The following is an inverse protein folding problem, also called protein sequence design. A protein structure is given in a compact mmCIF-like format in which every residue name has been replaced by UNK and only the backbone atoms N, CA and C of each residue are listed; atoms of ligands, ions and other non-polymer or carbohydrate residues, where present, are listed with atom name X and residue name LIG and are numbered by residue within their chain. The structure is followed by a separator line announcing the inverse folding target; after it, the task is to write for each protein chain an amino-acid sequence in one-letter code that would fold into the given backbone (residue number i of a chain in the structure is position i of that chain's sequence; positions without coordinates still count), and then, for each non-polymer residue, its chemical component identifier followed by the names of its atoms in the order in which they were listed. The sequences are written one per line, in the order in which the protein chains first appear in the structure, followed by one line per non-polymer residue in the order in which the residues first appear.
data_IF_833328183403
#
_entry.id   IF_833328183403
#
_cell.length_a   1.000
_cell.length_b   1.000
_cell.length_c   1.000
_cell.angle_alpha   90.00
_cell.angle_beta   90.00
_cell.angle_gamma   90.00
#
_symmetry.space_group_name_H-M   'P 1'
#
loop_
_entity.id
_entity.type
_entity.pdbx_description
1 polymer ?
#
# COMPACT_ATOMS: atom_id res chain seq x y z
N UNK A 1 26.11 8.30 29.84
CA UNK A 1 25.18 7.59 29.95
C UNK A 1 24.30 8.49 30.25
N UNK A 2 23.40 8.07 28.52
CA UNK A 2 22.03 8.74 28.61
C UNK A 2 21.05 7.82 28.80
N UNK A 3 20.20 8.43 29.19
CA UNK A 3 18.73 7.43 29.59
C UNK A 3 17.92 7.24 28.55
N UNK A 4 17.44 6.00 28.50
CA UNK A 4 16.62 5.93 27.40
C UNK A 4 15.72 6.50 27.28
N UNK A 5 14.98 7.03 26.35
CA UNK A 5 14.23 7.54 25.94
C UNK A 5 13.18 7.09 26.62
N UNK A 6 11.69 8.28 26.77
CA UNK A 6 10.58 7.55 27.30
C UNK A 6 9.75 6.86 26.32
N UNK A 7 8.61 6.00 26.78
CA UNK A 7 7.65 5.26 26.04
C UNK A 7 6.90 6.66 24.49
N UNK A 8 7.19 6.68 23.34
CA UNK A 8 6.15 7.87 22.49
C UNK A 8 7.67 9.21 22.87
N UNK A 9 8.39 9.06 22.98
CA UNK A 9 9.56 10.27 22.49
C UNK A 9 10.47 9.68 21.24
N UNK A 10 10.91 10.59 20.47
CA UNK A 10 11.73 10.18 19.30
C UNK A 10 12.91 10.18 19.52
N UNK A 11 13.50 8.80 20.26
CA UNK A 11 15.26 8.71 19.71
C UNK A 11 15.83 9.95 19.04
N UNK A 12 17.19 9.94 19.67
CA UNK A 12 18.30 11.15 18.56
C UNK A 12 18.55 11.03 17.59
N UNK A 13 17.67 10.13 17.03
CA UNK A 13 18.50 9.96 15.34
C UNK A 13 16.79 10.02 14.33
N UNK A 14 15.54 9.63 15.24
CA UNK A 14 14.61 9.35 14.03
C UNK A 14 13.81 10.97 14.55
N UNK A 15 13.00 11.73 13.48
CA UNK A 15 11.90 12.25 13.70
C UNK A 15 10.75 11.79 13.87
N UNK A 16 9.67 12.24 14.78
CA UNK A 16 8.27 11.61 15.01
C UNK A 16 7.63 12.41 13.73
N UNK A 17 6.83 11.71 12.83
CA UNK A 17 6.20 12.37 11.86
C UNK A 17 4.50 11.46 11.81
N UNK A 18 3.82 12.63 11.63
CA UNK A 18 1.93 12.08 11.47
C UNK A 18 2.18 11.93 9.88
N UNK A 19 1.24 10.76 9.56
CA UNK A 19 0.87 9.97 8.93
C UNK A 19 -0.85 10.07 8.77
N UNK A 20 -1.33 9.83 8.02
CA UNK A 20 -2.64 8.95 8.09
C UNK A 20 -2.44 7.37 7.18
N UNK A 21 -3.70 6.58 8.14
CA UNK A 21 -4.00 5.28 6.92
C UNK A 21 -5.02 6.02 6.01
N UNK A 22 -4.76 4.98 5.15
CA UNK A 22 -5.85 4.64 3.82
C UNK A 22 -7.52 5.04 4.81
N UNK A 23 -8.01 4.87 5.61
CA UNK A 23 -9.65 5.06 6.38
C UNK A 23 -8.77 6.79 7.04
N UNK A 24 -8.03 7.46 6.89
CA UNK A 24 -8.18 8.99 7.47
C UNK A 24 -7.52 8.88 8.81
N UNK A 25 -7.96 7.87 9.66
CA UNK A 25 -7.14 7.86 11.22
C UNK A 25 -5.02 8.33 11.23
N UNK A 26 -4.99 9.12 11.93
CA UNK A 26 -3.65 9.21 12.32
C UNK A 26 -2.92 8.28 12.43
N UNK A 27 -2.43 8.06 11.83
CA UNK A 27 -0.58 6.87 12.13
C UNK A 27 -0.04 8.01 12.40
N UNK A 28 0.95 7.20 13.64
CA UNK A 28 2.75 8.21 13.98
C UNK A 28 3.39 7.50 13.25
N UNK A 29 4.37 8.10 12.40
CA UNK A 29 5.38 7.31 11.64
C UNK A 29 6.46 8.40 11.79
N UNK A 30 7.92 7.41 11.52
CA UNK A 30 8.96 7.91 11.95
C UNK A 30 9.99 7.96 10.91
N UNK A 31 10.52 9.06 10.87
CA UNK A 31 11.79 9.37 9.59
C UNK A 31 13.33 9.24 10.19
N UNK A 32 13.98 8.96 10.00
CA UNK A 32 15.42 9.45 10.09
C UNK A 32 15.51 10.72 9.92
N UNK A 33 16.20 11.24 11.12
CA UNK A 33 17.05 12.33 10.71
C UNK A 33 18.82 12.87 10.34
N UNK A 34 19.10 13.93 10.02
CA UNK A 34 20.07 13.46 9.04
C UNK A 34 21.51 12.84 10.48
N UNK A 35 21.16 12.52 11.25
CA UNK A 35 22.33 11.57 11.84
C UNK A 35 21.98 10.66 11.75
N UNK A 36 20.49 10.05 11.82
CA UNK A 36 20.08 8.68 11.69
C UNK A 36 20.25 8.43 10.40
N UNK A 37 20.26 9.24 9.20
CA UNK A 37 20.74 8.81 8.00
C UNK A 37 21.96 8.32 8.22
N UNK A 38 23.20 8.68 8.70
CA UNK A 38 24.70 9.19 8.60
C UNK A 38 24.50 7.28 9.16
N UNK A 39 23.90 6.96 10.31
CA UNK A 39 24.06 5.64 10.79
C UNK A 39 23.65 4.81 10.29
N UNK A 40 22.64 4.90 9.23
CA UNK A 40 21.65 3.97 8.99
C UNK A 40 22.73 3.64 7.63
N UNK A 41 23.16 4.69 6.66
CA UNK A 41 24.35 4.83 5.38
C UNK A 41 25.60 3.53 5.82
N UNK A 42 25.81 3.57 7.20
CA UNK A 42 27.12 3.02 7.54
C UNK A 42 26.99 1.93 7.28
N UNK A 43 25.81 1.79 8.09
CA UNK A 43 25.02 0.00 8.95
C UNK A 43 24.07 -0.26 7.62
N UNK A 44 24.10 -0.19 6.94
CA UNK A 44 23.33 -0.66 5.66
C UNK A 44 23.68 -0.43 4.49
N UNK A 45 24.64 0.39 4.48
CA UNK A 45 25.71 0.70 3.09
C UNK A 45 24.70 1.96 2.59
N UNK A 46 24.38 1.96 1.17
CA UNK A 46 24.38 2.50 0.18
C UNK A 46 22.53 3.14 0.21
N UNK A 47 22.28 3.17 1.21
CA UNK A 47 21.04 3.98 1.42
C UNK A 47 21.40 5.30 0.76
N UNK A 48 20.97 5.86 0.08
CA UNK A 48 21.11 7.25 -0.27
C UNK A 48 19.79 7.86 0.41
N UNK A 49 20.37 8.91 0.97
CA UNK A 49 19.15 10.03 1.77
C UNK A 49 18.19 10.76 1.31
N UNK A 50 16.99 10.45 0.65
CA UNK A 50 15.91 11.21 0.08
C UNK A 50 16.38 12.99 0.19
N UNK A 51 16.30 13.70 -0.97
CA UNK A 51 16.45 14.99 -0.92
C UNK A 51 15.37 15.66 -0.10
N UNK A 52 13.97 15.40 -0.21
CA UNK A 52 12.79 15.68 0.36
C UNK A 52 12.67 14.98 1.45
N UNK A 53 11.91 16.36 2.29
CA UNK A 53 11.49 16.20 3.61
C UNK A 53 10.36 14.95 3.52
N UNK A 54 9.81 14.24 4.47
CA UNK A 54 8.87 13.46 3.85
C UNK A 54 8.12 13.42 4.42
N UNK A 55 6.87 13.96 3.64
CA UNK A 55 5.65 14.46 3.76
C UNK A 55 4.80 13.70 4.29
N UNK A 56 3.46 13.56 4.93
CA UNK A 56 2.84 12.64 5.20
C UNK A 56 1.48 11.97 3.87
N UNK A 57 1.91 12.34 2.79
CA UNK A 57 1.28 11.74 1.97
C UNK A 57 2.41 10.85 1.12
N UNK A 58 3.46 10.79 0.97
CA UNK A 58 4.70 10.03 0.98
C UNK A 58 4.63 8.57 1.57
N UNK A 59 4.42 8.68 2.91
CA UNK A 59 3.71 7.50 4.12
C UNK A 59 2.56 7.01 3.67
N UNK A 60 1.70 7.48 2.61
CA UNK A 60 0.04 6.76 2.82
C UNK A 60 0.77 6.10 1.38
N UNK A 61 1.19 6.83 0.34
CA UNK A 61 1.90 5.90 -0.75
C UNK A 61 2.58 5.20 -0.40
N UNK A 62 3.69 5.04 -0.02
CA UNK A 62 4.21 3.82 0.75
C UNK A 62 3.77 2.68 1.21
N UNK A 63 2.75 3.02 1.95
CA UNK A 63 2.11 1.99 3.50
C UNK A 63 0.72 1.56 2.08
N UNK A 64 0.59 2.05 0.94
CA UNK A 64 -0.29 1.44 0.19
C UNK A 64 0.40 0.43 -0.84
N UNK A 65 1.53 0.43 -1.52
CA UNK A 65 2.28 0.00 -1.90
C UNK A 65 2.94 -1.43 -1.22
N UNK A 66 3.28 -0.65 -0.67
CA UNK A 66 3.53 -2.12 0.39
C UNK A 66 2.34 -3.18 0.79
N UNK A 67 1.21 -2.31 1.33
CA UNK A 67 0.03 -3.51 1.07
C UNK A 67 0.07 -4.46 0.47
N UNK A 68 -0.18 -3.96 -1.23
CA UNK A 68 -0.34 -4.48 -2.29
C UNK A 68 0.94 -5.32 -2.44
N UNK A 69 2.13 -4.77 -2.08
CA UNK A 69 3.05 -5.89 -2.37
C UNK A 69 3.12 -7.49 -1.26
N UNK A 70 3.06 -6.65 -0.05
CA UNK A 70 2.43 -7.98 0.89
C UNK A 70 1.36 -9.06 0.23
N UNK A 71 0.29 -8.60 -0.21
CA UNK A 71 -0.65 -9.30 -0.65
C UNK A 71 -0.51 -10.28 -1.54
N UNK A 72 0.43 -9.57 -2.83
CA UNK A 72 1.01 -10.54 -4.00
C UNK A 72 1.91 -11.21 -2.87
N UNK A 73 2.41 -11.16 -2.55
CA UNK A 73 3.75 -12.04 -1.86
C UNK A 73 2.99 -13.45 -0.66
N UNK A 74 1.86 -13.01 0.08
CA UNK A 74 0.88 -13.69 0.38
C UNK A 74 0.28 -14.34 -0.21
N UNK A 75 -0.16 -14.36 -1.38
CA UNK A 75 -1.37 -15.43 -2.71
C UNK A 75 0.22 -15.90 -3.30
N UNK A 76 1.32 -15.44 -3.56
CA UNK A 76 2.21 -16.29 -4.18
C UNK A 76 3.20 -17.24 -3.46
N UNK A 77 3.26 -16.64 -2.29
CA UNK A 77 3.99 -17.53 -1.50
C UNK A 77 3.53 -18.10 -0.20
N UNK A 78 2.32 -19.34 -0.72
CA UNK A 78 2.02 -19.90 0.47
C UNK A 78 3.25 -20.72 1.10
N UNK A 79 3.40 -20.69 2.47
CA UNK A 79 4.61 -20.35 3.19
C UNK A 79 5.63 -21.75 3.21
N UNK A 80 6.66 -22.39 2.14
CA UNK A 80 8.21 -22.84 2.79
C UNK A 80 8.14 -22.00 3.93
N UNK A 81 7.73 -22.01 5.27
CA UNK A 81 8.86 -21.13 6.18
C UNK A 81 10.10 -20.56 5.96
N UNK A 82 10.40 -19.22 5.73
CA UNK A 82 11.76 -18.83 5.79
C UNK A 82 12.30 -18.63 4.30
N UNK A 83 11.26 -18.49 3.40
CA UNK A 83 11.30 -18.22 2.05
C UNK A 83 10.93 -17.24 1.68
N UNK A 84 11.26 -15.69 2.39
CA UNK A 84 11.40 -14.39 1.92
C UNK A 84 11.77 -14.33 0.31
N UNK A 85 11.97 -13.58 -0.71
CA UNK A 85 12.13 -13.19 -1.73
C UNK A 85 14.11 -12.79 -1.52
N UNK A 86 15.12 -13.18 -2.01
CA UNK A 86 16.61 -13.18 -1.76
C UNK A 86 16.65 -11.70 -1.60
N UNK A 87 16.96 -10.72 -0.76
CA UNK A 87 17.34 -9.33 -1.07
C UNK A 87 18.84 -9.86 -2.28
N UNK A 88 18.88 -9.16 -3.26
CA UNK A 88 19.29 -9.18 -4.53
C UNK A 88 20.78 -8.94 -4.06
N UNK A 89 20.96 -8.53 -2.58
CA UNK A 89 22.15 -8.37 -2.05
C UNK A 89 22.19 -8.30 -0.74
N UNK A 90 23.79 -9.20 -0.50
CA UNK A 90 23.58 -9.25 1.10
C UNK A 90 23.48 -8.62 2.51
N UNK A 91 22.85 -7.69 2.09
CA UNK A 91 22.45 -6.60 2.91
C UNK A 91 20.82 -6.70 3.64
N UNK A 92 20.62 -7.14 4.52
CA UNK A 92 19.52 -6.98 5.17
C UNK A 92 18.92 -5.89 5.45
N UNK A 93 17.62 -5.76 4.63
CA UNK A 93 16.83 -4.52 5.33
C UNK A 93 16.47 -3.26 4.30
N UNK A 94 16.22 -4.06 2.91
CA UNK A 94 14.99 -3.31 2.00
C UNK A 94 14.48 -4.03 1.07
N UNK A 95 13.16 -4.18 1.11
CA UNK A 95 12.09 -4.03 -0.06
C UNK A 95 12.63 -3.70 -1.09
N UNK A 96 12.89 -2.48 -1.45
CA UNK A 96 13.46 -1.85 -2.42
C UNK A 96 13.56 -2.55 -3.84
N UNK A 97 14.02 -3.60 -3.76
CA UNK A 97 14.28 -4.16 -4.82
C UNK A 97 14.66 -5.84 -4.66
N UNK A 98 12.59 -6.21 -4.24
CA UNK A 98 12.48 -7.19 -4.67
C UNK A 98 12.95 -8.06 -5.33
N UNK A 99 13.10 -9.50 -5.69
CA UNK A 99 13.13 -10.12 -6.79
C UNK A 99 12.83 -11.56 -6.14
N UNK A 100 11.83 -12.71 -6.88
CA UNK A 100 12.13 -14.06 -7.14
C UNK A 100 11.54 -14.04 -8.28
N UNK A 101 11.93 -15.65 -8.74
CA UNK A 101 11.40 -16.18 -10.05
C UNK A 101 10.18 -15.59 -10.90
N UNK A 102 9.48 -14.96 -10.07
CA UNK A 102 8.38 -15.05 -10.93
C UNK A 102 7.27 -13.48 -11.02
N UNK A 103 8.37 -12.96 -9.97
CA UNK A 103 8.02 -11.55 -10.11
C UNK A 103 9.44 -10.49 -9.59
N UNK A 104 9.72 -9.13 -9.89
CA UNK A 104 10.61 -8.22 -9.56
C UNK A 104 8.85 -7.34 -9.01
N UNK A 105 10.04 -6.90 -8.13
CA UNK A 105 9.64 -4.98 -7.32
C UNK A 105 10.75 -4.60 -7.60
N UNK A 106 10.31 -2.74 -7.94
CA UNK A 106 11.14 -1.92 -7.61
C UNK A 106 10.53 -1.10 -7.33
N UNK A 107 10.98 -0.10 -6.04
CA UNK A 107 10.10 0.68 -4.97
C UNK A 107 10.43 1.84 -5.72
N UNK A 108 9.93 3.32 -5.33
CA UNK A 108 9.94 4.61 -5.70
C UNK A 108 11.21 5.40 -5.85
N UNK A 109 12.40 4.69 -5.13
CA UNK A 109 13.68 5.31 -4.99
C UNK A 109 14.45 4.86 -6.19
N UNK A 110 14.16 3.41 -6.81
CA UNK A 110 14.79 2.93 -7.73
C UNK A 110 13.95 2.72 -9.14
N UNK A 111 12.67 3.19 -9.22
CA UNK A 111 11.68 3.73 -10.35
C UNK A 111 11.91 4.94 -11.18
N UNK A 112 12.98 5.52 -10.79
CA UNK A 112 13.27 6.78 -11.89
C UNK A 112 13.56 6.41 -13.19
N UNK A 113 12.78 6.93 -14.16
CA UNK A 113 13.00 6.87 -15.69
C UNK A 113 13.81 8.32 -16.28
N UNK A 114 14.55 8.96 -16.42
CA UNK A 114 14.68 9.97 -16.98
C UNK A 114 14.81 9.86 -18.93
N UNK A 115 13.93 10.44 -19.60
CA UNK A 115 13.97 10.79 -20.60
C UNK A 115 14.05 12.48 -21.51
N UNK A 116 14.80 12.73 -22.07
CA UNK A 116 14.48 14.09 -23.23
C UNK A 116 13.77 13.79 -24.23
N UNK A 117 13.09 14.97 -23.94
CA UNK A 117 11.68 15.27 -24.94
C UNK A 117 12.10 16.73 -25.89
N UNK A 118 12.13 16.01 -27.08
CA UNK A 118 11.71 17.66 -27.98
C UNK A 118 10.50 18.54 -27.64
N UNK A 119 10.53 19.87 -27.37
CA UNK A 119 9.19 20.31 -27.21
C UNK A 119 9.58 21.34 -28.47
N UNK A 120 8.56 21.16 -29.30
CA UNK A 120 8.22 22.00 -30.53
C UNK A 120 8.05 23.01 -30.22
N UNK A 121 7.24 23.88 -29.12
CA UNK A 121 6.99 25.19 -28.77
C UNK A 121 8.71 25.90 -28.31
N UNK A 122 9.43 25.40 -27.57
CA UNK A 122 10.40 26.02 -27.24
C UNK A 122 11.77 25.65 -27.97
N UNK A 123 11.34 24.60 -29.31
CA UNK A 123 12.57 24.38 -29.95
C UNK A 123 13.59 23.99 -29.42
N UNK A 124 13.82 23.07 -28.20
CA UNK A 124 14.45 22.63 -27.06
C UNK A 124 14.57 21.18 -26.32
N UNK A 125 15.06 20.48 -25.93
CA UNK A 125 14.83 19.15 -25.97
C UNK A 125 14.89 19.33 -24.07
N UNK A 126 13.81 19.26 -23.60
CA UNK A 126 13.45 19.28 -22.35
C UNK A 126 13.44 17.98 -21.55
N UNK A 127 13.92 17.78 -20.20
CA UNK A 127 14.29 17.01 -19.61
C UNK A 127 13.25 16.05 -19.22
N UNK A 128 12.77 15.22 -18.98
CA UNK A 128 11.38 14.43 -18.36
C UNK A 128 11.84 13.31 -17.51
N UNK A 129 11.12 12.89 -16.95
CA UNK A 129 10.99 12.10 -15.79
C UNK A 129 9.72 11.12 -15.65
N UNK A 130 10.01 9.72 -15.84
CA UNK A 130 9.10 9.07 -14.76
C UNK A 130 8.79 8.55 -13.50
N UNK A 131 8.36 8.84 -12.59
CA UNK A 131 8.35 8.15 -11.20
C UNK A 131 6.95 8.04 -10.53
N UNK A 132 6.86 6.25 -10.92
CA UNK A 132 5.96 5.55 -10.26
C UNK A 132 6.01 5.39 -8.85
N UNK A 133 5.59 5.68 -8.21
CA UNK A 133 5.27 4.76 -6.66
C UNK A 133 5.90 3.76 -5.87
N UNK A 134 5.58 2.76 -6.96
CA UNK A 134 6.40 1.35 -7.60
C UNK A 134 6.32 0.88 -8.72
N UNK A 135 7.27 -0.40 -9.72
CA UNK A 135 7.11 -0.89 -10.61
C UNK A 135 6.98 -2.57 -10.65
N UNK A 136 5.85 -2.70 -10.47
CA UNK A 136 5.51 -4.48 -10.77
C UNK A 136 6.25 -5.29 -11.85
N UNK A 137 6.99 -6.11 -12.23
CA UNK A 137 7.30 -6.68 -12.90
C UNK A 137 7.24 -7.93 -12.75
N UNK A 138 5.73 -8.82 -13.73
CA UNK A 138 5.36 -10.12 -13.75
C UNK A 138 6.19 -10.69 -14.69
N UNK A 139 6.68 -11.64 -14.50
CA UNK A 139 8.49 -12.41 -15.30
C UNK A 139 7.26 -13.12 -16.29
N UNK A 140 6.75 -14.10 -15.60
CA UNK A 140 6.15 -14.45 -16.10
C UNK A 140 4.71 -14.76 -17.42
N UNK A 141 4.32 -13.63 -16.71
CA UNK A 141 2.88 -12.82 -17.59
C UNK A 141 3.61 -11.86 -18.37
N UNK A 142 4.58 -11.29 -18.29
CA UNK A 142 5.94 -10.42 -19.19
C UNK A 142 4.86 -9.54 -19.30
N UNK A 143 4.62 -8.99 -18.16
CA UNK A 143 3.50 -7.49 -17.59
C UNK A 143 4.25 -6.79 -16.46
N UNK A 144 4.55 -5.47 -17.19
CA UNK A 144 4.68 -4.47 -16.20
C UNK A 144 3.99 -3.58 -15.79
N UNK A 145 4.04 -3.33 -14.74
CA UNK A 145 2.47 -2.99 -13.54
C UNK A 145 3.50 -1.64 -12.94
N UNK A 146 3.26 -0.69 -14.23
CA UNK A 146 3.39 1.05 -13.18
C UNK A 146 2.28 1.20 -11.99
N UNK A 147 3.13 1.21 -10.99
CA UNK A 147 2.49 1.41 -9.80
C UNK A 147 1.78 3.22 -9.35
N UNK A 148 0.97 3.80 -9.41
CA UNK A 148 0.64 5.14 -9.00
C UNK A 148 -0.80 4.97 -8.06
N UNK A 149 -0.33 5.73 -6.66
CA UNK A 149 -1.22 5.79 -5.44
C UNK A 149 -1.96 7.05 -5.77
N UNK A 150 -3.64 7.12 -6.23
CA UNK A 150 -4.01 8.12 -6.53
C UNK A 150 -4.86 8.50 -4.93
N UNK A 151 -4.24 8.80 -3.90
CA UNK A 151 -4.46 9.39 -2.88
C UNK A 151 -4.99 10.89 -3.00
N UNK A 152 -6.19 11.14 -3.09
CA UNK A 152 -6.98 12.81 -3.49
C UNK A 152 -5.95 13.23 -2.36
N UNK A 153 -5.28 14.29 -2.78
CA UNK A 153 -4.71 15.67 -1.68
C UNK A 153 -5.30 17.10 -1.59
N UNK A 154 -6.89 16.82 -2.19
CA UNK A 154 -7.24 17.88 -2.13
C UNK A 154 -8.68 17.38 -1.21
N UNK A 155 -8.67 18.13 -0.35
CA UNK A 155 -10.41 18.01 0.34
C UNK A 155 -11.41 18.14 -0.49
N UNK A 156 -12.60 17.72 -0.16
CA UNK A 156 -13.91 17.30 -1.02
C UNK A 156 -14.44 18.17 -1.23
N UNK A 157 -13.58 19.45 -1.63
CA UNK A 157 -14.48 20.74 -1.82
C UNK A 157 -13.70 21.45 -2.85
N UNK A 158 -12.41 20.62 -3.08
CA UNK A 158 -11.79 21.56 -4.52
C UNK A 158 -12.54 20.87 -6.10
N UNK A 159 -12.76 21.55 -6.25
CA UNK A 159 -13.57 21.35 -7.96
C UNK A 159 -12.92 19.82 -8.24
N UNK A 160 -14.00 19.29 -9.07
CA UNK A 160 -13.42 17.62 -9.70
C UNK A 160 -12.59 17.92 -11.01
N UNK A 161 -12.22 19.40 -10.94
CA UNK A 161 -11.49 19.82 -12.41
C UNK A 161 -10.43 19.64 -12.07
N UNK A 162 -9.89 20.03 -10.61
CA UNK A 162 -8.32 20.16 -10.52
C UNK A 162 -7.39 18.35 -10.26
N UNK A 163 -8.63 17.28 -9.44
CA UNK A 163 -8.26 16.57 -9.13
C UNK A 163 -8.22 15.49 -10.53
N UNK A 164 -9.36 15.75 -11.29
CA UNK A 164 -9.15 15.38 -13.10
C UNK A 164 -7.99 15.66 -13.77
N UNK A 165 -7.42 16.99 -13.79
CA UNK A 165 -6.23 17.68 -14.46
C UNK A 165 -4.84 16.38 -13.61
N UNK A 166 -4.57 16.73 -12.38
CA UNK A 166 -3.79 15.50 -12.09
C UNK A 166 -3.48 14.28 -12.44
N UNK A 167 -4.48 13.93 -12.81
CA UNK A 167 -4.61 12.22 -13.33
C UNK A 167 -4.78 12.48 -14.75
N UNK A 168 -5.60 12.92 -15.43
CA UNK A 168 -5.15 13.49 -16.81
C UNK A 168 -3.51 13.62 -17.20
N UNK A 169 -2.86 14.31 -16.52
CA UNK A 169 -1.54 14.93 -16.85
C UNK A 169 -0.79 13.81 -16.40
N UNK A 170 -0.49 13.21 -15.76
CA UNK A 170 -0.27 11.67 -15.10
C UNK A 170 -0.46 10.40 -16.74
N UNK A 171 -1.67 10.80 -16.95
CA UNK A 171 -2.00 9.50 -17.77
C UNK A 171 -1.19 9.97 -19.54
N UNK A 172 -1.36 11.02 -19.40
CA UNK A 172 -0.39 12.04 -20.63
C UNK A 172 0.63 11.44 -20.66
N UNK A 173 1.52 11.73 -19.04
CA UNK A 173 2.82 11.63 -19.33
C UNK A 173 3.39 10.35 -19.44
N UNK A 174 2.49 9.14 -19.13
CA UNK A 174 2.99 7.58 -19.01
C UNK A 174 2.30 7.30 -20.74
N UNK A 175 1.33 7.74 -21.64
CA UNK A 175 1.21 7.76 -22.61
C UNK A 175 2.59 8.23 -23.58
N UNK A 176 2.75 9.15 -23.73
CA UNK A 176 4.23 9.76 -23.98
C UNK A 176 4.99 8.90 -24.06
N UNK A 177 5.35 8.21 -22.36
CA UNK A 177 6.58 7.38 -22.74
C UNK A 177 6.78 6.71 -23.28
N UNK A 178 4.95 5.53 -23.01
CA UNK A 178 5.10 4.70 -24.05
C UNK A 178 5.01 4.78 -25.70
N UNK A 179 4.64 6.27 -26.45
CA UNK A 179 4.49 6.12 -28.02
C UNK A 179 5.76 7.37 -28.45
N UNK A 180 6.39 7.83 -27.56
CA UNK A 180 7.29 9.09 -28.36
C UNK A 180 8.23 8.51 -28.06
N UNK A 181 9.27 8.45 -29.07
CA UNK A 181 10.81 7.59 -28.96
C UNK A 181 11.79 8.83 -29.96
N UNK A 182 12.98 8.55 -29.66
CA UNK A 182 13.96 9.19 -30.80
C UNK A 182 14.10 8.20 -31.81
N UNK A 183 14.22 9.29 -33.28
CA UNK A 183 14.60 8.50 -34.15
C UNK A 183 16.00 8.46 -34.12
N UNK A 184 16.44 6.72 -34.38
CA UNK A 184 17.16 6.04 -34.62
C UNK A 184 18.10 6.53 -36.14
N UNK A 185 19.16 7.49 -35.82
CA UNK A 185 19.28 7.44 -37.21
C UNK A 185 19.66 6.32 -38.31
N UNK A 186 19.34 5.58 -38.12
CA UNK A 186 19.46 4.46 -39.40
C UNK A 186 18.48 3.07 -39.12
N UNK A 187 17.02 3.75 -37.80
CA UNK A 187 16.58 2.74 -38.02
C UNK A 187 14.96 3.25 -37.38
N UNK A 188 13.99 2.12 -36.75
CA UNK A 188 12.64 2.33 -36.53
C UNK A 188 12.82 3.69 -35.24
N UNK A 189 11.95 3.85 -35.11
CA UNK A 189 11.32 4.62 -34.00
C UNK A 189 11.46 4.00 -32.64
N UNK A 190 12.42 4.01 -31.76
CA UNK A 190 12.60 3.06 -30.51
C UNK A 190 11.52 4.31 -29.36
N UNK A 191 10.62 4.08 -29.07
CA UNK A 191 9.82 4.52 -27.61
C UNK A 191 10.86 4.49 -26.52
N UNK A 192 9.94 5.52 -25.73
CA UNK A 192 11.31 6.00 -24.43
C UNK A 192 10.90 4.51 -23.77
N UNK A 193 9.91 3.89 -23.80
CA UNK A 193 9.68 2.67 -23.06
C UNK A 193 10.87 1.40 -23.28
N UNK A 194 10.88 1.25 -24.52
CA UNK A 194 11.05 0.32 -25.19
C UNK A 194 13.06 0.37 -25.06
N UNK A 195 13.29 1.68 -24.94
CA UNK A 195 14.39 2.40 -24.70
C UNK A 195 14.89 1.94 -23.28
N UNK A 196 14.60 1.89 -22.03
CA UNK A 196 14.56 1.65 -21.01
C UNK A 196 14.26 0.11 -20.41
N UNK A 197 13.19 -0.47 -21.44
CA UNK A 197 12.67 -1.86 -21.18
C UNK A 197 12.98 -2.40 -22.47
N UNK A 198 14.05 -3.16 -22.65
CA UNK A 198 14.33 -4.04 -23.95
C UNK A 198 13.51 -5.28 -24.11
N UNK A 199 13.00 -5.67 -22.89
CA UNK A 199 12.73 -6.89 -22.74
C UNK A 199 11.11 -7.19 -22.88
N UNK A 200 10.57 -5.95 -23.72
CA UNK A 200 9.18 -6.23 -24.63
C UNK A 200 7.97 -6.50 -23.37
N UNK A 201 7.77 -6.33 -21.92
CA UNK A 201 6.88 -6.86 -21.13
C UNK A 201 5.61 -5.98 -21.55
N UNK A 202 4.82 -6.51 -21.73
CA UNK A 202 3.37 -5.19 -21.80
C UNK A 202 3.16 -4.33 -20.69
N UNK A 203 3.26 -2.62 -20.90
CA UNK A 203 2.90 -1.46 -19.74
C UNK A 203 1.54 -1.84 -19.52
N UNK A 204 1.67 -2.10 -18.11
CA UNK A 204 -0.21 -1.58 -17.75
C UNK A 204 0.49 -0.32 -16.16
N UNK A 205 -0.66 0.04 -16.08
CA UNK A 205 -0.86 1.31 -15.74
C UNK A 205 -1.51 1.41 -14.56
N UNK A 206 -1.16 0.81 -13.27
CA UNK A 206 -2.33 0.59 -12.18
C UNK A 206 -2.47 1.93 -11.22
N UNK A 207 -3.62 2.47 -11.41
CA UNK A 207 -3.95 3.81 -10.50
C UNK A 207 -4.83 3.04 -9.35
N UNK A 208 -3.70 3.03 -8.00
CA UNK A 208 -4.63 2.23 -6.95
C UNK A 208 -5.40 3.36 -5.92
N UNK A 209 -6.35 3.14 -5.41
CA UNK A 209 -7.37 4.23 -5.05
C UNK A 209 -8.07 3.20 -3.68
N UNK A 210 -7.99 4.15 -2.74
CA UNK A 210 -8.40 3.60 -1.23
C UNK A 210 -10.31 3.39 -0.91
N UNK A 211 -10.97 4.15 -1.88
CA UNK A 211 -12.66 3.89 -1.61
C UNK A 211 -12.89 3.83 -3.03
N UNK A 212 -13.99 3.18 -2.86
CA UNK A 212 -14.71 2.85 -4.12
C UNK A 212 -15.35 4.15 -4.72
N UNK A 213 -15.74 5.22 -3.84
CA UNK A 213 -16.03 6.23 -4.03
C UNK A 213 -15.07 7.03 -5.51
N UNK A 214 -13.71 6.93 -4.78
CA UNK A 214 -12.59 7.84 -5.48
C UNK A 214 -12.40 6.62 -6.86
N UNK A 215 -11.97 5.50 -6.79
CA UNK A 215 -12.56 4.34 -7.86
C UNK A 215 -13.22 4.65 -9.15
N UNK A 216 -14.46 4.94 -8.89
CA UNK A 216 -15.62 5.16 -9.55
C UNK A 216 -15.56 6.84 -10.31
N UNK A 217 -14.91 7.65 -9.33
CA UNK A 217 -14.54 8.73 -9.86
C UNK A 217 -13.59 9.04 -10.68
N UNK A 218 -12.55 8.52 -10.61
CA UNK A 218 -10.77 7.96 -11.62
C UNK A 218 -10.90 7.12 -12.47
N UNK A 219 -12.33 6.32 -12.19
CA UNK A 219 -12.47 5.08 -13.63
C UNK A 219 -13.34 6.06 -14.46
N UNK A 220 -14.27 7.13 -14.29
CA UNK A 220 -15.04 7.92 -15.13
C UNK A 220 -13.67 8.63 -15.87
N UNK A 221 -12.76 9.48 -16.05
CA UNK A 221 -11.76 10.48 -15.60
C UNK A 221 -11.02 9.18 -16.79
N UNK A 222 -10.73 7.90 -16.36
CA UNK A 222 -9.93 6.97 -17.29
C UNK A 222 -10.83 6.97 -18.43
N UNK A 223 -11.34 6.69 -18.46
CA UNK A 223 -12.84 6.25 -19.96
C UNK A 223 -12.40 7.19 -20.76
N UNK A 224 -12.94 8.80 -20.04
CA UNK A 224 -13.36 9.86 -21.22
C UNK A 224 -11.60 10.01 -21.46
N UNK A 225 -10.92 10.19 -20.83
CA UNK A 225 -9.12 10.17 -21.46
C UNK A 225 -9.10 9.07 -22.34
N UNK A 226 -9.69 7.92 -22.29
CA UNK A 226 -9.12 6.75 -23.17
C UNK A 226 -10.17 7.18 -24.32
N UNK A 227 -11.16 7.54 -24.14
CA UNK A 227 -12.14 7.48 -25.54
C UNK A 227 -11.57 8.70 -26.09
N UNK A 228 -10.93 9.93 -25.37
CA UNK A 228 -10.39 11.21 -26.32
C UNK A 228 -8.88 10.44 -27.28
N UNK A 229 -8.29 9.42 -26.60
CA UNK A 229 -7.09 9.58 -27.10
C UNK A 229 -7.63 8.46 -28.55
N UNK A 230 -8.25 7.30 -27.88
CA UNK A 230 -8.49 6.45 -29.42
C UNK A 230 -9.12 7.68 -30.59
N UNK A 231 -10.02 8.54 -30.74
CA UNK A 231 -10.25 9.80 -31.54
C UNK A 231 -8.83 10.03 -31.73
N UNK A 232 -8.16 9.97 -31.54
CA UNK A 232 -6.96 11.11 -31.67
C UNK A 232 -6.11 9.79 -32.16
N UNK A 233 -5.68 8.21 -31.92
CA UNK A 233 -4.69 7.40 -32.51
C UNK A 233 -5.71 6.28 -32.70
N UNK A 234 -5.72 5.71 -33.50
CA UNK A 234 -7.19 4.90 -34.28
C UNK A 234 -5.96 3.49 -33.65
N UNK A 235 -4.82 3.42 -34.08
CA UNK A 235 -3.78 2.45 -33.33
C UNK A 235 -4.33 1.54 -32.37
N UNK A 236 -4.96 2.15 -30.96
CA UNK A 236 -5.85 1.92 -29.94
C UNK A 236 -4.57 2.59 -28.80
N UNK A 237 -4.99 1.97 -27.26
CA UNK A 237 -4.51 2.77 -26.30
C UNK A 237 -2.80 2.12 -26.02
N UNK A 238 -1.76 2.92 -25.17
CA UNK A 238 -0.80 2.98 -25.42
C UNK A 238 -0.36 2.11 -24.19
N UNK A 239 -1.09 1.54 -23.55
CA UNK A 239 -0.72 0.98 -22.44
C UNK A 239 -2.25 0.79 -21.90
N UNK A 240 -2.45 -0.28 -21.01
CA UNK A 240 -3.33 -0.90 -20.03
C UNK A 240 -3.95 -0.27 -19.14
N UNK A 241 -4.73 0.60 -18.74
CA UNK A 241 -5.23 1.37 -17.55
C UNK A 241 -5.87 0.95 -16.78
N UNK A 242 -5.70 0.25 -15.44
CA UNK A 242 -6.59 -0.28 -14.41
C UNK A 242 -6.18 0.65 -13.40
N UNK A 243 -7.95 1.00 -12.92
CA UNK A 243 -8.64 1.65 -11.41
C UNK A 243 -8.72 1.01 -10.25
N UNK A 244 -7.87 0.06 -9.27
CA UNK A 244 -8.29 -0.73 -8.34
C UNK A 244 -8.11 -0.36 -6.75
N UNK A 245 -8.87 -1.05 -6.02
CA UNK A 245 -8.77 -1.31 -4.45
C UNK A 245 -7.66 -1.79 -4.84
N UNK A 246 -6.56 -1.84 -3.03
CA UNK A 246 -5.70 -2.94 -3.39
C UNK A 246 -6.42 -4.01 -2.92
N UNK A 247 -7.17 -4.62 -2.22
CA UNK A 247 -7.14 -6.27 -2.48
C UNK A 247 -7.83 -6.61 -3.91
N UNK A 248 -8.72 -5.76 -4.65
CA UNK A 248 -8.31 -6.18 -6.16
C UNK A 248 -7.45 -6.22 -6.84
N UNK A 249 -6.88 -5.29 -6.71
CA UNK A 249 -5.60 -5.56 -7.53
C UNK A 249 -4.77 -6.54 -7.20
N UNK A 250 -4.39 -7.07 -6.00
CA UNK A 250 -3.88 -8.21 -5.51
C UNK A 250 -4.53 -9.61 -6.10
N UNK A 251 -5.92 -9.58 -5.63
CA UNK A 251 -6.58 -10.74 -6.66
C UNK A 251 -5.85 -10.62 -8.08
N UNK A 252 -6.28 -9.22 -8.72
CA UNK A 252 -6.10 -9.24 -10.32
C UNK A 252 -4.77 -9.83 -11.03
N UNK A 253 -3.82 -8.96 -10.15
CA UNK A 253 -2.15 -9.72 -10.19
C UNK A 253 -2.07 -10.68 -10.07
N UNK A 254 -2.36 -11.14 -8.89
CA UNK A 254 -1.95 -12.32 -7.86
C UNK A 254 -2.32 -13.07 -8.97
N UNK A 255 -3.54 -13.60 -9.91
CA UNK A 255 -4.09 -14.06 -10.93
C UNK A 255 -2.80 -14.11 -11.81
N UNK A 256 -1.91 -13.73 -11.85
CA UNK A 256 -0.96 -13.66 -12.96
C UNK A 256 0.27 -14.41 -12.40
N UNK A 257 0.52 -14.50 -11.20
CA UNK A 257 1.48 -15.09 -10.86
C UNK A 257 1.09 -17.08 -10.93
N UNK A 258 2.64 -17.43 -11.72
CA UNK A 258 2.27 -19.01 -11.67
C UNK A 258 2.44 -19.81 -10.57
N UNK A 259 1.22 -20.77 -10.47
CA UNK A 259 0.79 -21.16 -9.76
C UNK A 259 -0.17 -20.87 -8.61
N UNK A 260 -0.72 -19.28 -8.98
CA UNK A 260 -2.01 -19.16 -8.77
C UNK A 260 -3.21 -20.33 -9.24
N UNK A 261 -3.79 -21.11 -8.14
CA UNK A 261 -4.83 -21.43 -8.82
C UNK A 261 -5.78 -20.05 -8.48
N UNK A 262 -7.02 -21.10 -9.44
CA UNK A 262 -8.01 -19.60 -9.60
C UNK A 262 -8.66 -19.74 -8.43
N UNK A 263 -8.77 -20.26 -7.32
CA UNK A 263 -9.06 -19.51 -5.70
C UNK A 263 -9.51 -17.97 -5.87
N UNK A 264 -10.66 -17.24 -6.64
CA UNK A 264 -10.59 -16.59 -5.66
C UNK A 264 -10.40 -16.28 -4.31
N UNK A 265 -9.50 -14.92 -3.99
CA UNK A 265 -9.28 -14.63 -2.68
C UNK A 265 -11.13 -14.23 -2.06
N UNK A 266 -11.46 -15.79 -1.33
CA UNK A 266 -12.53 -15.81 -0.67
C UNK A 266 -12.44 -14.06 0.52
N UNK A 267 -12.77 -12.98 0.64
CA UNK A 267 -12.15 -12.25 1.25
C UNK A 267 -12.10 -12.71 2.66
N UNK A 268 -11.34 -11.58 3.33
CA UNK A 268 -10.62 -12.06 4.69
C UNK A 268 -11.20 -13.02 5.20
N UNK A 269 -10.69 -14.27 5.49
CA UNK A 269 -12.10 -15.01 5.92
C UNK A 269 -11.97 -14.30 7.41
N UNK A 270 -13.43 -14.37 7.60
CA UNK A 270 -13.53 -13.49 8.94
C UNK A 270 -13.30 -14.52 9.87
N UNK A 271 -12.02 -13.17 10.31
CA UNK A 271 -11.00 -13.30 11.55
C UNK A 271 -11.61 -14.60 12.40
N UNK A 272 -11.65 -15.53 12.09
CA UNK A 272 -11.91 -16.60 12.93
C UNK A 272 -10.73 -17.06 14.28
N UNK A 273 -11.54 -16.23 15.32
CA UNK A 273 -10.77 -16.25 16.61
C UNK A 273 -11.03 -17.86 17.34
N UNK A 274 -10.21 -18.47 17.18
CA UNK A 274 -9.83 -19.52 18.30
C UNK A 274 -10.53 -18.67 19.78
N UNK A 275 -10.95 -19.71 19.91
CA UNK A 275 -11.33 -19.48 21.68
C UNK A 275 -11.06 -19.61 22.31
N UNK A 276 -9.38 -19.37 22.20
CA UNK A 276 -7.98 -19.08 23.30
C UNK A 276 -7.99 -18.00 22.66
N UNK A 277 -8.05 -17.82 21.42
CA UNK A 277 -7.63 -16.05 21.12
C UNK A 277 -8.81 -15.20 21.27
N UNK A 278 -9.91 -15.86 21.41
CA UNK A 278 -11.28 -14.37 21.77
C UNK A 278 -11.53 -14.57 23.44
N UNK A 279 -10.83 -15.13 23.90
CA UNK A 279 -10.46 -14.94 25.43
C UNK A 279 -9.48 -14.61 25.97
N UNK A 280 -8.32 -14.19 25.11
CA UNK A 280 -7.08 -13.59 25.42
C UNK A 280 -7.20 -12.33 25.00
N UNK A 281 -8.43 -11.63 24.10
CA UNK A 281 -8.90 -10.28 24.05
C UNK A 281 -9.60 -10.03 24.65
N UNK A 282 -10.58 -10.95 25.13
CA UNK A 282 -11.56 -10.38 26.42
C UNK A 282 -10.70 -10.17 27.81
N UNK A 283 -9.19 -11.04 27.75
CA UNK A 283 -9.15 -11.10 29.46
C UNK A 283 -8.13 -9.66 29.43
N UNK A 284 -7.74 -9.36 28.08
CA UNK A 284 -6.90 -8.56 28.01
C UNK A 284 -7.89 -7.12 28.75
N UNK A 285 -9.25 -7.21 27.38
CA UNK A 285 -10.07 -5.86 27.99
C UNK A 285 -10.35 -5.35 29.31
N UNK A 286 -10.84 -7.11 29.88
CA UNK A 286 -11.19 -6.52 31.06
C UNK A 286 -10.02 -6.18 32.25
N UNK A 287 -8.90 -6.33 31.76
CA UNK A 287 -7.78 -6.19 32.74
C UNK A 287 -7.33 -4.78 32.66
N UNK A 288 -7.67 -4.36 31.54
CA UNK A 288 -7.40 -2.52 30.95
C UNK A 288 -8.31 -2.19 31.71
N UNK A 289 -9.25 -2.42 31.34
CA UNK A 289 -10.84 -1.90 32.16
C UNK A 289 -10.32 -1.63 33.79
N UNK A 290 -10.19 -2.93 34.48
CA UNK A 290 -9.45 -2.98 36.18
C UNK A 290 -8.46 -2.02 36.43
N UNK A 291 -7.61 -1.75 35.91
CA UNK A 291 -6.38 -0.74 36.09
C UNK A 291 -7.33 0.80 35.71
N UNK A 292 -8.11 0.86 34.95
CA UNK A 292 -8.78 2.03 34.66
C UNK A 292 -9.13 2.48 35.50
N UNK A 293 -10.41 1.15 36.23
CA UNK A 293 -10.91 1.49 37.46
C UNK A 293 -10.16 1.86 39.05
N UNK A 294 -9.42 1.64 39.08
CA UNK A 294 -8.25 1.61 40.49
C UNK A 294 -7.88 3.07 39.67
N UNK A 295 -7.21 3.36 38.71
CA UNK A 295 -6.61 4.69 38.47
C UNK A 295 -7.55 5.65 38.85
N UNK A 296 -9.14 5.34 38.58
CA UNK A 296 -10.30 6.15 38.93
C UNK A 296 -10.44 6.38 40.21
N UNK A 297 -10.59 5.19 41.08
CA UNK A 297 -10.71 5.19 42.03
C UNK A 297 -10.10 5.75 43.05
N UNK A 298 -8.30 5.88 42.70
CA UNK A 298 -7.18 6.50 42.85
C UNK A 298 -7.69 7.81 43.18
N UNK A 299 -7.66 8.43 42.04
CA UNK A 299 -7.69 9.64 41.63
C UNK A 299 -9.23 10.35 42.53
N UNK A 300 -10.20 9.64 42.94
CA UNK A 300 -11.46 10.20 43.73
C UNK A 300 -10.47 10.29 44.88
N UNK A 301 -9.85 9.07 45.50
CA UNK A 301 -9.59 9.25 46.92
C UNK A 301 -8.21 10.36 47.42
N UNK A 302 -7.87 11.11 46.08
CA UNK A 302 -6.94 12.06 46.37
C UNK A 302 -7.26 13.05 46.08
N UNK A 303 -8.86 13.50 45.72
CA UNK A 303 -9.53 14.57 45.51
C UNK A 303 -9.28 14.74 44.21
N UNK A 304 -8.91 14.35 43.28
CA UNK A 304 -8.36 14.83 41.84
C UNK A 304 -9.65 14.48 41.01
N UNK A 305 -9.66 14.94 39.95
CA UNK A 305 -10.89 14.44 38.95
C UNK A 305 -10.58 13.33 38.43
N UNK A 306 -11.54 12.13 38.23
CA UNK A 306 -10.92 11.24 37.52
C UNK A 306 -10.81 10.79 36.35
N UNK A 307 -10.03 10.35 35.17
CA UNK A 307 -9.54 10.32 34.21
C UNK A 307 -10.88 9.95 33.41
N UNK A 308 -11.39 10.50 31.90
CA UNK A 308 -12.34 10.10 31.38
C UNK A 308 -12.51 8.33 30.58
N UNK A 309 -13.29 8.19 30.72
CA UNK A 309 -13.45 6.56 30.02
C UNK A 309 -12.85 6.69 28.81
N UNK A 310 -11.83 5.87 28.46
CA UNK A 310 -12.10 5.80 26.63
C UNK A 310 -13.10 5.92 25.55
N UNK A 311 -12.56 6.88 24.48
CA UNK A 311 -13.63 6.99 23.67
C UNK A 311 -13.76 5.41 23.16
N UNK A 312 -15.22 4.74 22.87
CA UNK A 312 -15.24 3.39 22.26
C UNK A 312 -15.52 2.48 23.11
N UNK A 313 -15.31 3.03 24.78
CA UNK A 313 -14.76 1.64 25.84
C UNK A 313 -16.26 0.41 25.48
N UNK A 314 -17.28 1.23 25.45
CA UNK A 314 -18.65 0.16 24.94
C UNK A 314 -18.82 -0.51 23.97
N UNK A 315 -18.26 0.26 23.08
CA UNK A 315 -18.47 -0.32 21.69
C UNK A 315 -17.16 -1.76 21.80
N UNK A 316 -16.02 -0.98 22.27
CA UNK A 316 -15.21 -2.63 22.32
C UNK A 316 -15.49 -3.49 23.30
N UNK A 317 -16.52 -3.15 24.37
CA UNK A 317 -17.17 -4.32 25.42
C UNK A 317 -18.42 -5.12 24.24
N UNK A 318 -18.98 -4.58 23.71
CA UNK A 318 -19.78 -5.07 22.79
C UNK A 318 -19.62 -6.19 22.14
N UNK A 319 -18.12 -5.38 21.21
CA UNK A 319 -17.36 -6.37 20.28
C UNK A 319 -17.09 -7.68 20.87
N UNK A 320 -16.13 -7.42 22.28
CA UNK A 320 -15.33 -8.71 22.82
C UNK A 320 -16.39 -9.79 23.32
N UNK A 321 -17.60 -9.23 23.58
CA UNK A 321 -19.01 -10.36 24.02
C UNK A 321 -19.21 -10.99 22.81
N UNK A 322 -19.37 -10.37 21.50
CA UNK A 322 -19.89 -10.77 20.29
C UNK A 322 -19.00 -11.92 19.87
N UNK A 323 -17.66 -11.37 19.88
CA UNK A 323 -16.14 -12.28 19.51
C UNK A 323 -16.62 -13.60 20.29
N UNK A 324 -16.69 -13.21 21.68
CA UNK A 324 -16.71 -14.51 22.66
C UNK A 324 -18.19 -15.73 22.34
N UNK A 325 -19.37 -15.11 22.01
CA UNK A 325 -20.78 -15.83 21.84
C UNK A 325 -20.33 -16.45 20.13
N UNK A 326 -19.54 -15.70 19.17
CA UNK A 326 -19.14 -16.12 18.24
C UNK A 326 -18.08 -17.30 17.78
N UNK A 327 -17.63 -17.62 19.17
CA UNK A 327 -16.52 -18.80 19.19
C UNK A 327 -17.09 -20.08 18.50
N UNK A 328 -16.49 -21.22 18.25
CA UNK A 328 -17.35 -21.94 17.88
C UNK A 328 -17.04 -23.57 18.73
N UNK A 329 -16.37 -23.56 20.04
CA UNK A 329 -17.10 -24.19 21.00
C UNK A 329 -18.44 -23.85 21.69
N UNK A 330 -18.74 -22.74 21.62
CA UNK A 330 -20.01 -22.31 21.95
C UNK A 330 -21.31 -22.96 21.41
N UNK A 331 -21.35 -22.46 20.14
CA UNK A 331 -21.91 -22.67 18.95
C UNK A 331 -22.20 -24.39 19.37
N UNK A 332 -21.15 -25.34 19.10
CA UNK A 332 -21.35 -27.00 19.61
C UNK A 332 -22.24 -27.08 20.57
N UNK A 333 -21.65 -26.62 21.59
CA UNK A 333 -22.78 -26.42 23.18
C UNK A 333 -23.37 -26.09 22.82
N UNK A 334 -24.43 -25.15 22.05
CA UNK A 334 -25.69 -24.95 22.51
C UNK A 334 -26.62 -25.83 21.50
N UNK A 335 -25.91 -26.42 20.19
CA UNK A 335 -26.49 -27.70 19.33
C UNK A 335 -26.52 -28.11 20.00
N UNK A 336 -25.46 -29.15 21.02
CA UNK A 336 -25.62 -29.76 21.72
C UNK A 336 -27.27 -30.14 23.15
N UNK A 337 -27.34 -29.08 23.49
CA UNK A 337 -28.30 -28.94 24.55
C UNK A 337 -29.69 -28.85 24.11
N UNK A 338 -29.20 -28.66 22.52
CA UNK A 338 -30.63 -28.26 21.77
C UNK A 338 -31.51 -30.09 21.10
N UNK A 339 -30.85 -31.02 21.22
CA UNK A 339 -31.22 -32.48 21.20
C UNK A 339 -32.38 -33.02 22.17
N UNK A 340 -33.43 -33.29 21.88
CA UNK A 340 -34.18 -33.80 22.58
C UNK A 340 -34.15 -35.12 22.87
N UNK A 341 -34.06 -35.34 24.10
CA UNK A 341 -33.82 -36.98 24.66
C UNK A 341 -34.85 -37.86 24.03
N UNK A 342 -34.13 -38.91 23.28
CA UNK A 342 -35.42 -40.07 22.47
C UNK A 342 -35.20 -40.93 23.61
N UNK A 343 -36.83 -40.81 24.03
CA UNK A 343 -37.06 -41.69 25.06
C UNK A 343 -36.99 -43.27 25.10
N UNK A 344 -36.27 -43.92 25.55
CA UNK A 344 -36.52 -45.70 25.12
C UNK A 344 -37.70 -45.84 25.30
#
# INVERSE_FOLDING_TARGET
MAHPPRAGEPGPFVQRLQGRLPDGHPCPAWALDDAGWRIASNLLGAVKKSHDTVKPQHIAHALATSEFLVGLLELGLAPEPGRFPAVASGKRGSFATATDERLRWLSSETSHRPWSEYNQRTNAQEPRALRPDAILELLHAKVRVFVECEMGTHTIASSLEDAAGTTVSKLNRYASFMTTGTAASAGPVQTFYAQHFPDRFAPHLLLLVQTSARQRSVEKVVSEWAAEWRRANPSGLPLDVRVRLTPEAVAEYGALLPGASAGVPSGPSPLTLTTTEADAVVRFYRSVNATFKELREAARKEGRDPPPYPVGSQEVFALSERIREQSPARQQQSAAASRPAVAR
#
